data_IF_276883515754
#
_entry.id   IF_276883515754
#
_cell.length_a   1.000
_cell.length_b   1.000
_cell.length_c   1.000
_cell.angle_alpha   90.00
_cell.angle_beta   90.00
_cell.angle_gamma   90.00
#
_symmetry.space_group_name_H-M   'P 1'
#
loop_
_entity.id
_entity.type
_entity.pdbx_description
1 polymer ?
#
# COMPACT_ATOMS: atom_id res chain seq x y z
N UNK A 1 -16.05 34.67 -6.18
CA UNK A 1 -14.79 35.03 -4.66
C UNK A 1 -14.83 33.54 -4.29
N UNK A 2 -15.24 32.85 -4.10
CA UNK A 2 -14.78 31.44 -3.41
C UNK A 2 -13.34 31.06 -4.19
N UNK A 3 -13.43 30.77 -5.71
CA UNK A 3 -12.40 30.23 -5.88
C UNK A 3 -10.73 30.59 -5.73
N UNK A 4 -10.71 31.97 -4.97
CA UNK A 4 -9.27 32.39 -4.31
C UNK A 4 -9.03 31.86 -3.43
N UNK A 5 -10.03 31.92 -2.46
CA UNK A 5 -9.74 31.15 -1.37
C UNK A 5 -9.93 29.40 -1.17
N UNK A 6 -9.83 28.63 -2.33
CA UNK A 6 -9.54 27.23 -2.31
C UNK A 6 -7.60 27.26 -2.69
N UNK A 7 -7.64 28.90 -3.56
CA UNK A 7 -5.60 28.38 -3.78
C UNK A 7 -5.00 29.19 -2.69
N UNK A 8 -5.39 29.49 -1.80
CA UNK A 8 -4.47 30.43 -0.37
C UNK A 8 -4.68 30.02 0.75
N UNK A 9 -5.92 29.36 1.25
CA UNK A 9 -6.60 28.67 2.35
C UNK A 9 -6.21 27.51 2.82
N UNK A 10 -5.16 26.53 2.85
CA UNK A 10 -5.41 25.39 3.62
C UNK A 10 -5.85 24.12 2.16
N UNK A 11 -4.50 23.49 1.93
CA UNK A 11 -5.38 22.15 1.74
C UNK A 11 -6.82 21.81 2.12
N UNK A 12 -7.88 22.33 2.29
CA UNK A 12 -9.37 21.89 2.95
C UNK A 12 -9.66 20.17 2.16
N UNK A 13 -10.79 19.93 2.99
CA UNK A 13 -11.28 18.46 2.65
C UNK A 13 -11.52 18.54 1.05
N UNK A 14 -12.06 19.61 0.96
CA UNK A 14 -12.74 20.35 -0.47
C UNK A 14 -11.91 19.99 -1.68
N UNK A 15 -10.41 20.41 -1.59
CA UNK A 15 -9.52 20.64 -2.68
C UNK A 15 -9.10 19.97 -3.05
N UNK A 16 -8.91 18.49 -1.74
CA UNK A 16 -8.23 17.24 -1.94
C UNK A 16 -9.29 16.27 -2.41
N UNK A 17 -10.66 16.15 -2.28
CA UNK A 17 -11.97 15.68 -2.90
C UNK A 17 -11.98 16.17 -4.47
N UNK A 18 -11.68 17.36 -4.90
CA UNK A 18 -11.64 17.73 -5.82
C UNK A 18 -10.79 17.19 -6.84
N UNK A 19 -9.07 16.93 -6.52
CA UNK A 19 -7.90 16.76 -7.28
C UNK A 19 -8.06 14.86 -7.24
N UNK A 20 -8.79 14.01 -6.08
CA UNK A 20 -9.02 13.06 -6.24
C UNK A 20 -10.25 12.16 -7.21
N UNK A 21 -11.09 13.25 -7.70
CA UNK A 21 -12.53 13.24 -8.72
C UNK A 21 -11.45 13.78 -9.75
N UNK A 22 -10.85 14.33 -9.85
CA UNK A 22 -9.88 14.66 -11.10
C UNK A 22 -9.13 13.76 -11.98
N UNK A 23 -8.09 13.03 -10.83
CA UNK A 23 -7.37 12.04 -10.97
C UNK A 23 -8.43 10.64 -11.08
N UNK A 24 -9.58 10.59 -10.89
CA UNK A 24 -10.54 9.53 -11.07
C UNK A 24 -10.86 9.87 -12.45
N UNK A 25 -11.15 10.64 -12.69
CA UNK A 25 -11.74 10.90 -13.99
C UNK A 25 -10.73 10.87 -15.58
N UNK A 26 -9.45 11.13 -14.99
CA UNK A 26 -8.63 10.49 -15.98
C UNK A 26 -7.97 8.97 -16.11
N UNK A 27 -8.27 8.42 -14.94
CA UNK A 27 -7.24 7.11 -14.89
C UNK A 27 -8.84 6.01 -14.27
N UNK A 28 -10.05 6.73 -14.20
CA UNK A 28 -11.46 5.93 -13.92
C UNK A 28 -11.30 5.53 -12.81
N UNK A 29 -12.54 5.54 -12.20
CA UNK A 29 -12.65 4.73 -10.78
C UNK A 29 -12.17 3.47 -10.13
N UNK A 30 -11.86 2.77 -11.46
CA UNK A 30 -11.30 1.47 -10.99
C UNK A 30 -9.96 0.86 -11.35
N UNK A 31 -9.33 2.02 -11.62
CA UNK A 31 -8.22 1.67 -11.74
C UNK A 31 -7.09 1.87 -10.26
N UNK A 32 -7.49 2.89 -9.72
CA UNK A 32 -7.07 3.59 -8.23
C UNK A 32 -6.91 1.91 -7.48
N UNK A 33 -8.40 1.17 -7.44
CA UNK A 33 -8.79 0.07 -6.50
C UNK A 33 -7.53 -1.39 -6.91
N UNK A 34 -7.56 -1.33 -8.46
CA UNK A 34 -6.86 -2.44 -8.83
C UNK A 34 -5.29 -2.42 -8.83
N UNK A 35 -4.20 -0.86 -9.33
CA UNK A 35 -3.15 -0.79 -8.20
C UNK A 35 -3.23 -0.97 -6.75
N UNK A 36 -4.05 -0.46 -6.03
CA UNK A 36 -3.67 -0.74 -4.28
C UNK A 36 -3.63 -2.71 -4.38
N UNK A 37 -4.30 -2.93 -4.49
CA UNK A 37 -4.74 -4.63 -4.56
C UNK A 37 -3.15 -5.43 -5.45
N UNK A 38 -2.69 -4.74 -6.61
CA UNK A 38 -1.35 -5.42 -6.85
C UNK A 38 -0.16 -5.06 -6.02
N UNK A 39 -0.34 -3.73 -5.81
CA UNK A 39 0.87 -3.35 -4.75
C UNK A 39 0.69 -3.52 -3.25
N UNK A 40 -0.21 -3.99 -2.88
CA UNK A 40 -0.82 -4.72 -1.62
C UNK A 40 -0.41 -6.35 -1.74
N UNK A 41 -0.32 -6.73 -2.81
CA UNK A 41 0.02 -7.98 -3.01
C UNK A 41 1.56 -8.22 -3.00
N UNK A 42 2.09 -7.50 -3.56
CA UNK A 42 3.62 -7.42 -3.37
C UNK A 42 4.62 -7.12 -2.34
N UNK A 43 4.03 -5.84 -1.46
CA UNK A 43 4.53 -5.86 -0.36
C UNK A 43 3.73 -7.04 0.70
N UNK A 44 2.81 -7.57 0.54
CA UNK A 44 2.51 -9.02 1.49
C UNK A 44 3.78 -10.12 1.27
N UNK A 45 3.97 -10.40 -0.01
CA UNK A 45 4.93 -11.09 -0.62
C UNK A 45 6.23 -10.78 -0.15
N UNK A 46 6.50 -9.28 -0.36
CA UNK A 46 7.64 -8.90 0.18
C UNK A 46 8.09 -9.37 1.58
N UNK A 47 7.18 -8.64 2.67
CA UNK A 47 7.29 -8.99 4.07
C UNK A 47 7.17 -10.26 4.58
N UNK A 48 7.03 -10.92 3.80
CA UNK A 48 6.24 -12.57 4.22
C UNK A 48 7.92 -13.53 3.62
N UNK A 49 8.31 -13.18 2.77
CA UNK A 49 10.02 -13.52 2.07
C UNK A 49 11.10 -12.89 3.33
N UNK A 50 11.25 -11.52 3.27
CA UNK A 50 11.95 -11.08 4.55
C UNK A 50 11.64 -11.61 6.15
N UNK A 51 10.14 -12.36 6.46
CA UNK A 51 9.86 -12.83 7.83
C UNK A 51 10.55 -14.14 7.36
N UNK A 52 10.57 -14.96 6.68
CA UNK A 52 11.17 -16.44 6.49
C UNK A 52 12.45 -16.29 6.75
N UNK A 53 13.02 -15.20 6.03
CA UNK A 53 14.87 -15.11 6.23
C UNK A 53 15.52 -14.75 7.48
N UNK A 54 13.99 -14.25 8.01
CA UNK A 54 14.27 -14.27 9.51
C UNK A 54 13.67 -14.84 10.82
N UNK A 55 13.23 -16.14 10.01
CA UNK A 55 12.08 -17.60 11.05
C UNK A 55 13.34 -19.01 10.67
N UNK A 56 14.33 -18.76 9.81
CA UNK A 56 14.76 -20.02 9.45
C UNK A 56 16.27 -20.50 10.28
N UNK A 57 16.18 -20.20 11.75
CA UNK A 57 17.00 -20.75 12.67
C UNK A 57 16.36 -21.73 13.67
N UNK A 58 15.12 -21.75 13.69
CA UNK A 58 14.44 -22.83 14.44
C UNK A 58 14.10 -23.74 13.58
N UNK A 59 14.36 -25.01 13.66
CA UNK A 59 13.37 -26.45 13.33
C UNK A 59 14.19 -26.70 12.38
N UNK A 60 15.47 -27.71 12.14
CA UNK A 60 15.94 -28.64 11.69
C UNK A 60 17.23 -29.28 11.83
N UNK A 61 17.62 -29.68 13.10
CA UNK A 61 18.36 -30.22 13.76
C UNK A 61 18.64 -31.34 15.45
N UNK A 62 17.29 -31.74 15.55
CA UNK A 62 17.26 -32.69 16.69
C UNK A 62 16.44 -33.88 16.57
N UNK A 63 16.74 -34.98 16.04
CA UNK A 63 16.43 -36.21 15.49
C UNK A 63 17.27 -36.96 14.58
N UNK A 64 18.31 -37.41 15.30
CA UNK A 64 19.36 -38.77 15.26
C UNK A 64 20.53 -38.50 15.74
N UNK A 65 20.46 -38.97 16.91
CA UNK A 65 21.77 -40.49 17.46
C UNK A 65 21.43 -41.30 18.49
N UNK A 66 20.34 -42.21 18.31
CA UNK A 66 21.26 -43.08 19.68
C UNK A 66 22.43 -43.83 19.61
N UNK A 67 23.10 -43.74 20.02
CA UNK A 67 24.74 -44.11 20.72
C UNK A 67 25.39 -43.90 21.93
#
# INVERSE_FOLDING_TARGET
MNLLFIFMGGLGATEIILIIAVILLMFGGKKIPELMKGLGSGIKEFKNAAKDDNSTTKTTVVEKEEK
#
